data_IF_257183071531
#
_entry.id   IF_257183071531
#
_cell.length_a   1.000
_cell.length_b   1.000
_cell.length_c   1.000
_cell.angle_alpha   90.00
_cell.angle_beta   90.00
_cell.angle_gamma   90.00
#
_symmetry.space_group_name_H-M   'P 1'
#
loop_
_entity.id
_entity.type
_entity.pdbx_description
1 polymer ?
#
# COMPACT_ATOMS: atom_id res chain seq x y z
N UNK A 1 42.26 -22.35 -22.70
CA UNK A 1 43.27 -22.52 -21.81
C UNK A 1 43.65 -21.07 -21.73
N UNK A 2 43.63 -19.94 -21.41
CA UNK A 2 43.34 -19.07 -20.29
C UNK A 2 42.40 -18.07 -20.08
N UNK A 3 40.67 -18.47 -19.47
CA UNK A 3 40.66 -17.03 -19.33
C UNK A 3 40.60 -16.42 -18.00
N UNK A 4 41.68 -15.36 -17.77
CA UNK A 4 41.93 -14.83 -17.14
C UNK A 4 40.55 -13.72 -16.66
N UNK A 5 40.88 -14.36 -15.32
CA UNK A 5 40.03 -13.74 -13.95
C UNK A 5 39.78 -11.79 -14.36
N UNK A 6 38.07 -11.95 -14.73
CA UNK A 6 37.80 -10.07 -14.78
C UNK A 6 36.94 -10.17 -13.38
N UNK A 7 37.22 -9.85 -12.52
CA UNK A 7 36.81 -10.03 -10.95
C UNK A 7 36.89 -8.32 -11.52
N UNK A 8 35.91 -7.83 -12.18
CA UNK A 8 35.37 -6.33 -11.85
C UNK A 8 35.09 -6.18 -10.58
N UNK A 9 36.03 -6.09 -9.63
CA UNK A 9 35.70 -5.16 -8.41
C UNK A 9 34.51 -4.02 -8.85
N UNK A 10 33.22 -4.21 -9.12
CA UNK A 10 32.80 -2.52 -9.17
C UNK A 10 32.70 -2.15 -6.98
N UNK A 11 33.73 -1.53 -7.15
CA UNK A 11 34.00 -0.56 -6.32
C UNK A 11 32.82 0.97 -6.36
N UNK A 12 31.70 0.70 -7.05
CA UNK A 12 30.59 1.90 -6.55
C UNK A 12 29.26 1.72 -5.82
N UNK A 13 29.88 0.43 -4.70
CA UNK A 13 28.42 0.34 -4.01
C UNK A 13 29.14 1.06 -2.05
N UNK A 14 29.82 2.34 -2.13
CA UNK A 14 29.89 3.05 -1.13
C UNK A 14 29.90 4.35 -1.35
N UNK A 15 28.24 4.97 -1.53
CA UNK A 15 28.47 6.53 -1.04
C UNK A 15 26.83 6.52 -1.03
N UNK A 16 25.42 5.60 -0.11
CA UNK A 16 24.83 6.03 0.65
C UNK A 16 24.81 6.09 1.55
N UNK A 17 25.79 6.79 2.26
CA UNK A 17 26.27 7.19 3.58
C UNK A 17 26.32 8.37 4.34
N UNK A 18 25.41 8.85 4.79
CA UNK A 18 25.20 10.25 5.46
C UNK A 18 24.94 11.29 5.26
N UNK A 19 23.92 12.02 4.67
CA UNK A 19 23.69 13.26 4.66
C UNK A 19 22.94 13.97 5.81
N UNK A 20 23.84 14.45 7.06
CA UNK A 20 22.76 14.66 8.22
C UNK A 20 21.80 15.70 8.23
N UNK A 21 22.26 16.22 7.33
CA UNK A 21 20.93 17.84 6.97
C UNK A 21 19.94 16.82 6.96
N UNK A 22 19.92 16.17 5.65
CA UNK A 22 18.68 14.98 4.71
C UNK A 22 17.99 14.16 6.48
N UNK A 23 18.91 13.71 6.78
CA UNK A 23 18.74 12.61 8.29
C UNK A 23 17.52 13.40 9.16
N UNK A 24 18.39 14.67 9.73
CA UNK A 24 17.58 15.43 10.40
C UNK A 24 16.14 15.70 9.55
N UNK A 25 16.36 16.42 8.14
CA UNK A 25 14.75 16.71 8.13
C UNK A 25 13.92 15.90 8.08
N UNK A 26 14.59 14.38 7.64
CA UNK A 26 13.77 13.49 7.62
C UNK A 26 13.23 13.10 8.69
N UNK A 27 13.78 13.31 9.87
CA UNK A 27 13.49 12.78 11.62
C UNK A 27 12.43 13.75 12.05
N UNK A 28 12.66 15.27 11.81
CA UNK A 28 11.93 16.30 11.92
C UNK A 28 10.51 16.03 11.50
N UNK A 29 10.34 15.20 9.99
CA UNK A 29 8.99 15.18 9.19
C UNK A 29 8.71 13.93 9.97
N UNK A 30 9.33 13.13 10.62
CA UNK A 30 8.49 11.89 11.01
C UNK A 30 7.83 12.64 12.17
N UNK A 31 8.68 12.68 13.24
CA UNK A 31 8.20 13.85 14.55
C UNK A 31 6.89 14.12 14.02
N UNK A 32 6.50 14.92 13.23
CA UNK A 32 5.64 16.17 12.75
C UNK A 32 4.23 15.67 12.25
N UNK A 33 4.62 14.17 11.62
CA UNK A 33 3.85 12.70 11.26
C UNK A 33 3.18 12.30 12.60
N UNK A 34 4.04 11.59 13.33
CA UNK A 34 3.71 11.37 14.74
C UNK A 34 2.75 11.81 15.06
N UNK A 35 3.16 13.44 15.73
CA UNK A 35 2.49 14.51 16.01
C UNK A 35 1.25 13.99 15.75
N UNK A 36 0.65 14.35 14.41
CA UNK A 36 -0.28 14.79 13.62
C UNK A 36 -1.43 13.42 13.82
N UNK A 37 -1.19 12.38 13.75
CA UNK A 37 -1.60 11.40 13.80
C UNK A 37 -1.94 10.96 14.73
N UNK A 38 -1.36 11.38 16.14
CA UNK A 38 -1.48 11.50 17.52
C UNK A 38 -2.79 12.11 17.96
N UNK A 39 -3.52 12.90 17.35
CA UNK A 39 -3.97 14.25 17.59
C UNK A 39 -5.71 13.38 17.28
N UNK A 40 -6.41 13.84 18.22
CA UNK A 40 -8.00 13.27 18.20
C UNK A 40 -8.68 13.52 16.62
N UNK A 41 -9.05 12.90 15.93
CA UNK A 41 -9.12 12.64 14.77
C UNK A 41 -11.05 12.20 14.54
N UNK A 42 -11.78 12.68 13.72
CA UNK A 42 -12.93 12.43 13.16
C UNK A 42 -12.84 11.73 11.64
N UNK A 43 -13.70 10.88 11.37
CA UNK A 43 -13.83 9.66 10.84
C UNK A 43 -14.56 10.17 9.32
N UNK A 44 -14.25 10.59 8.31
CA UNK A 44 -15.16 11.12 6.93
C UNK A 44 -15.40 9.77 6.65
N UNK A 45 -17.29 10.07 6.73
CA UNK A 45 -17.69 9.03 6.06
C UNK A 45 -17.76 8.32 4.70
N UNK A 46 -17.59 9.58 4.26
CA UNK A 46 -17.52 9.08 2.44
C UNK A 46 -16.63 8.13 2.29
N UNK A 47 -15.11 8.81 2.45
CA UNK A 47 -14.24 7.86 2.25
C UNK A 47 -14.24 6.27 3.00
N UNK A 48 -14.62 6.13 4.54
CA UNK A 48 -15.03 5.23 4.74
C UNK A 48 -15.79 4.21 3.94
N UNK A 49 -17.04 5.29 3.29
CA UNK A 49 -17.93 4.30 2.78
C UNK A 49 -17.51 3.98 1.31
N UNK A 50 -16.94 4.65 0.58
CA UNK A 50 -15.68 3.91 -0.31
C UNK A 50 -14.77 3.01 -0.23
N UNK A 51 -14.32 2.66 1.11
CA UNK A 51 -13.55 1.33 1.65
C UNK A 51 -14.65 0.50 1.64
N UNK A 52 -15.83 0.62 1.85
CA UNK A 52 -16.66 -0.45 2.37
C UNK A 52 -16.93 -0.89 1.29
N UNK A 53 -17.49 -0.39 0.25
CA UNK A 53 -17.84 -0.27 -1.02
C UNK A 53 -17.22 -0.99 -2.49
N UNK A 54 -15.90 -1.08 -1.94
CA UNK A 54 -14.63 -1.54 -2.47
C UNK A 54 -14.72 -3.01 -1.68
N UNK A 55 -14.67 -3.01 -0.67
CA UNK A 55 -14.39 -4.63 -0.18
C UNK A 55 -15.83 -5.00 -0.41
N UNK A 56 -16.89 -4.66 -0.39
CA UNK A 56 -18.02 -5.61 -1.15
C UNK A 56 -17.74 -6.12 -2.38
N UNK A 57 -17.67 -4.75 -3.37
CA UNK A 57 -17.36 -5.59 -4.72
C UNK A 57 -16.27 -6.52 -4.70
N UNK A 58 -15.29 -6.09 -4.46
CA UNK A 58 -13.88 -7.52 -4.14
C UNK A 58 -14.77 -8.87 -3.78
N UNK A 59 -15.11 -8.43 -2.89
CA UNK A 59 -15.88 -9.57 -2.14
C UNK A 59 -16.33 -11.12 -2.96
N UNK A 60 -17.84 -9.61 -3.66
CA UNK A 60 -18.50 -10.61 -4.78
C UNK A 60 -17.67 -10.93 -5.95
N UNK A 61 -16.27 -10.03 -6.45
CA UNK A 61 -15.50 -10.56 -7.67
C UNK A 61 -15.54 -11.41 -7.54
N UNK A 62 -14.41 -11.53 -6.26
CA UNK A 62 -13.98 -13.08 -5.67
C UNK A 62 -14.02 -13.95 -4.88
N UNK A 63 -15.49 -14.03 -4.82
CA UNK A 63 -15.75 -15.01 -3.37
C UNK A 63 -16.11 -16.29 -3.75
N UNK A 64 -15.83 -16.88 -4.77
CA UNK A 64 -15.69 -18.69 -5.08
C UNK A 64 -14.07 -19.06 -5.61
N UNK A 65 -12.99 -17.91 -5.40
CA UNK A 65 -11.57 -18.02 -5.62
C UNK A 65 -10.78 -18.48 -4.40
N UNK A 66 -9.67 -18.98 -4.37
CA UNK A 66 -8.58 -18.92 -3.70
C UNK A 66 -7.65 -17.75 -3.58
N UNK A 67 -8.38 -16.60 -2.75
CA UNK A 67 -8.25 -15.24 -2.34
C UNK A 67 -8.70 -15.02 -1.53
N UNK A 68 -7.57 -14.56 -0.54
CA UNK A 68 -7.95 -14.15 0.56
C UNK A 68 -7.90 -12.71 0.28
N UNK A 69 -8.99 -12.24 1.19
CA UNK A 69 -9.47 -10.83 1.26
C UNK A 69 -9.48 -9.67 2.56
N UNK A 70 -8.76 -9.11 2.61
CA UNK A 70 -8.45 -8.61 4.05
C UNK A 70 -8.49 -6.76 3.92
N UNK A 71 -9.26 -6.68 4.89
CA UNK A 71 -9.48 -5.01 4.99
C UNK A 71 -8.73 -4.17 6.30
N UNK A 72 -8.16 -3.63 5.88
CA UNK A 72 -7.30 -3.18 7.29
C UNK A 72 -7.93 -1.03 6.73
N UNK A 73 -8.23 -0.93 8.03
CA UNK A 73 -8.58 0.67 8.22
C UNK A 73 -7.73 1.29 9.72
N UNK A 74 -7.32 2.17 9.48
CA UNK A 74 -6.59 3.18 10.05
C UNK A 74 -5.26 3.05 10.21
N UNK A 75 -4.62 2.38 9.39
CA UNK A 75 -3.27 1.70 9.21
C UNK A 75 -2.57 2.11 7.86
N UNK A 76 -1.36 2.37 8.05
CA UNK A 76 -0.43 2.62 9.40
C UNK A 76 -0.81 3.72 10.03
N UNK A 77 -1.63 4.86 9.42
CA UNK A 77 -1.90 6.48 10.29
C UNK A 77 -3.93 5.78 9.78
N UNK A 78 -4.31 6.91 10.97
CA UNK A 78 -5.89 7.20 11.29
C UNK A 78 -6.31 7.54 9.69
N UNK A 79 -5.95 8.40 9.18
CA UNK A 79 -6.14 8.48 7.92
C UNK A 79 -6.36 7.43 6.32
N UNK A 80 -5.33 6.68 6.78
CA UNK A 80 -5.03 5.04 5.95
C UNK A 80 -5.91 3.99 5.85
N UNK A 81 -6.50 3.40 4.96
CA UNK A 81 -7.32 2.09 4.24
C UNK A 81 -6.60 1.81 3.09
N UNK A 82 -6.77 -0.03 3.62
CA UNK A 82 -6.56 -0.62 2.02
C UNK A 82 -7.50 -1.83 1.93
N UNK A 83 -8.13 -2.55 1.04
CA UNK A 83 -8.68 -3.44 0.70
C UNK A 83 -7.41 -4.49 0.16
N UNK A 84 -6.77 -5.37 0.58
CA UNK A 84 -5.62 -6.07 0.09
C UNK A 84 -6.48 -7.28 -0.78
N UNK A 85 -5.98 -7.87 -1.84
CA UNK A 85 -5.79 -9.44 -1.97
C UNK A 85 -5.00 -9.93 -2.04
N UNK A 86 -4.90 -10.96 -1.79
CA UNK A 86 -3.99 -12.22 -1.82
C UNK A 86 -4.07 -13.28 -2.26
N UNK A 87 -3.40 -14.16 -3.64
CA UNK A 87 -3.81 -15.12 -4.14
C UNK A 87 -2.53 -15.41 -5.58
N UNK A 88 -2.37 -17.30 -5.44
CA UNK A 88 -1.64 -17.30 -6.83
C UNK A 88 -1.71 -16.42 -7.92
N UNK A 89 -3.58 -16.92 -7.99
CA UNK A 89 -3.73 -16.41 -9.85
C UNK A 89 -5.48 -14.96 -9.40
N UNK A 90 -4.75 -13.79 -9.44
CA UNK A 90 -5.90 -12.63 -9.64
C UNK A 90 -6.82 -13.08 -10.66
N UNK A 91 -7.72 -13.74 -10.81
CA UNK A 91 -8.16 -14.24 -12.34
C UNK A 91 -9.99 -13.41 -12.00
N UNK A 92 -10.59 -12.48 -12.75
CA UNK A 92 -11.90 -11.97 -12.65
C UNK A 92 -12.47 -12.22 -14.24
N UNK A 93 -13.82 -11.91 -13.87
CA UNK A 93 -14.59 -11.94 -15.05
C UNK A 93 -15.58 -10.77 -15.43
N UNK A 94 -15.49 -9.94 -14.36
CA UNK A 94 -16.83 -8.93 -13.90
C UNK A 94 -15.13 -7.23 -13.93
N UNK A 95 -15.21 -6.96 -15.59
CA UNK A 95 -13.76 -6.02 -15.20
C UNK A 95 -14.97 -4.54 -15.10
N UNK A 96 -16.16 -4.28 -15.19
CA UNK A 96 -16.94 -2.88 -14.96
C UNK A 96 -17.07 -2.98 -13.48
N UNK A 97 -17.54 -4.11 -12.54
CA UNK A 97 -17.00 -3.69 -11.25
C UNK A 97 -15.97 -4.01 -10.59
N UNK A 98 -14.58 -4.09 -11.33
CA UNK A 98 -13.44 -4.35 -10.51
C UNK A 98 -13.13 -2.69 -11.18
N UNK A 99 -13.35 -2.50 -12.14
CA UNK A 99 -13.45 -0.74 -12.49
C UNK A 99 -13.96 0.45 -11.50
N UNK A 100 -15.29 -0.23 -11.24
CA UNK A 100 -15.79 0.63 -10.41
C UNK A 100 -15.22 0.78 -8.56
N UNK A 101 -14.64 -0.63 -8.36
CA UNK A 101 -13.78 -0.32 -6.77
C UNK A 101 -12.41 0.49 -7.39
N UNK A 102 -11.79 0.31 -8.42
CA UNK A 102 -10.39 0.69 -8.84
C UNK A 102 -11.11 2.53 -8.74
N UNK A 103 -12.13 3.13 -9.42
CA UNK A 103 -12.76 4.61 -9.32
C UNK A 103 -12.79 4.81 -7.93
N UNK A 104 -13.10 4.15 -7.04
CA UNK A 104 -13.26 4.28 -5.57
C UNK A 104 -11.75 4.71 -4.54
N UNK A 105 -11.04 3.86 -4.90
CA UNK A 105 -9.89 4.04 -4.61
C UNK A 105 -8.69 5.12 -4.79
N UNK A 106 -7.63 5.99 -4.42
CA UNK A 106 -7.09 6.42 -4.24
C UNK A 106 -5.85 6.29 -5.26
N UNK A 107 -5.43 4.72 -4.61
CA UNK A 107 -4.15 4.68 -5.52
C UNK A 107 -4.15 2.91 -5.68
N UNK A 108 -3.94 2.01 -6.58
CA UNK A 108 -3.90 0.72 -6.52
C UNK A 108 -2.87 -0.07 -7.15
N UNK A 109 -2.34 -0.81 -6.47
CA UNK A 109 -0.85 -1.76 -6.63
C UNK A 109 -1.34 -3.14 -6.33
N UNK A 110 -0.34 -3.22 -7.61
CA UNK A 110 -0.12 -5.22 -7.42
C UNK A 110 1.63 -5.31 -7.55
N UNK A 111 2.13 -6.61 -6.73
CA UNK A 111 3.12 -7.14 -6.46
C UNK A 111 3.34 -8.48 -6.38
N UNK A 112 4.28 -9.25 -6.85
CA UNK A 112 4.36 -10.79 -6.65
C UNK A 112 5.08 -10.55 -5.05
N UNK A 113 4.41 -12.09 -4.52
CA UNK A 113 5.00 -11.60 -3.37
C UNK A 113 6.43 -13.21 -3.14
N UNK A 114 7.19 -13.55 -2.23
CA UNK A 114 8.01 -14.35 -2.49
C UNK A 114 7.84 -15.43 -2.31
N UNK A 115 6.38 -16.34 -1.25
CA UNK A 115 5.73 -17.35 -1.19
C UNK A 115 4.99 -17.76 -3.02
N UNK A 116 5.23 -16.83 -3.85
CA UNK A 116 4.39 -17.12 -5.08
C UNK A 116 3.31 -16.77 -5.35
N UNK A 117 2.68 -16.29 -4.41
CA UNK A 117 0.96 -15.23 -4.06
C UNK A 117 1.28 -13.93 -5.37
N UNK A 118 0.47 -13.49 -5.43
CA UNK A 118 0.38 -11.97 -5.89
C UNK A 118 -0.77 -11.10 -4.96
N UNK A 119 -0.45 -9.62 -4.20
CA UNK A 119 -0.72 -9.39 -3.54
C UNK A 119 -1.39 -8.10 -4.26
N UNK A 120 -2.60 -7.98 -4.06
CA UNK A 120 -3.14 -6.16 -4.85
C UNK A 120 -3.62 -5.40 -4.11
N UNK A 121 -3.77 -4.34 -3.87
CA UNK A 121 -3.97 -3.52 -2.97
C UNK A 121 -4.90 -2.23 -3.68
N UNK A 122 -5.93 -1.81 -2.79
CA UNK A 122 -6.98 -0.78 -3.54
C UNK A 122 -6.38 0.25 -2.05
N UNK A 123 -5.83 1.35 -2.07
CA UNK A 123 -5.12 2.22 -0.60
C UNK A 123 -6.37 3.41 -0.93
N UNK A 124 -6.73 3.82 0.31
CA UNK A 124 -7.18 4.92 0.26
C UNK A 124 -6.88 5.77 1.27
N UNK A 125 -6.86 6.93 1.21
CA UNK A 125 -5.74 7.89 2.20
C UNK A 125 -7.41 9.25 2.48
N UNK A 126 -7.58 9.89 3.53
CA UNK A 126 -8.43 10.74 4.56
C UNK A 126 -9.27 10.13 4.68
N UNK A 127 -8.95 8.92 5.49
CA UNK A 127 -10.30 8.14 6.12
C UNK A 127 -10.74 9.08 7.50
N UNK A 128 -9.61 9.63 8.15
CA UNK A 128 -9.94 10.67 9.26
C UNK A 128 -9.16 11.94 9.37
N UNK A 129 -9.26 13.26 9.60
CA UNK A 129 -8.78 14.32 9.41
C UNK A 129 -8.82 14.61 10.71
N UNK A 130 -7.71 14.58 11.43
CA UNK A 130 -7.86 15.88 13.04
C UNK A 130 -8.96 17.14 13.41
N UNK A 131 -9.29 16.85 14.66
CA UNK A 131 -9.94 18.24 15.13
C UNK A 131 -8.78 19.07 15.32
N UNK A 132 -9.02 19.95 14.89
CA UNK A 132 -8.63 21.32 15.42
C UNK A 132 -9.06 22.35 16.14
#
# INVERSE_FOLDING_TARGET
MEEKDMYLENEEEKDILEDPELDEFILEMAKMMQAYDSMPAVVVPQKLASVLETQSIVKRIFSERDVLISCNLYEPYKSCGAVTLEGKKLNFGSPEEFMRAFDLCDNFEAFPLLNGNIQANFGFWGLAEPIV
#
